data_IF_153552239381
#
_entry.id   IF_153552239381
#
_cell.length_a   1.000
_cell.length_b   1.000
_cell.length_c   1.000
_cell.angle_alpha   90.00
_cell.angle_beta   90.00
_cell.angle_gamma   90.00
#
_symmetry.space_group_name_H-M   'P 1'
#
loop_
_entity.id
_entity.type
_entity.pdbx_description
1 polymer ?
#
# COMPACT_ATOMS: atom_id res chain seq x y z
N UNK A 1 11.57 43.49 21.05
CA UNK A 1 11.82 41.91 20.30
C UNK A 1 10.98 41.20 19.78
N UNK A 2 10.99 40.78 18.25
CA UNK A 2 9.69 40.36 17.62
C UNK A 2 10.10 38.68 18.04
N UNK A 3 8.97 37.90 18.87
CA UNK A 3 8.40 36.86 19.09
C UNK A 3 8.82 35.90 17.87
N UNK A 4 9.34 34.72 17.87
CA UNK A 4 9.75 34.37 16.17
C UNK A 4 8.54 32.86 16.93
N UNK A 5 8.00 33.10 15.85
CA UNK A 5 6.82 31.60 15.70
C UNK A 5 7.64 30.63 14.81
N UNK A 6 8.13 29.71 15.83
CA UNK A 6 8.46 28.45 15.29
C UNK A 6 7.87 27.70 15.24
N UNK A 7 6.85 27.30 14.56
CA UNK A 7 6.33 26.07 14.36
C UNK A 7 7.00 24.72 13.91
N UNK A 8 6.78 23.48 15.01
CA UNK A 8 7.18 22.44 14.06
C UNK A 8 6.44 21.98 12.50
N UNK A 9 7.47 21.12 11.64
CA UNK A 9 6.97 20.82 10.24
C UNK A 9 5.87 19.82 10.81
N UNK A 10 4.86 19.38 10.16
CA UNK A 10 3.65 18.32 10.23
C UNK A 10 4.26 17.15 10.56
N UNK A 11 4.03 16.51 11.65
CA UNK A 11 4.41 14.72 11.99
C UNK A 11 3.85 13.86 10.53
N UNK A 12 4.54 13.40 10.18
CA UNK A 12 4.26 12.34 9.20
C UNK A 12 4.44 10.83 9.63
N UNK A 13 3.28 9.80 9.64
CA UNK A 13 3.45 8.21 10.04
C UNK A 13 2.81 7.83 8.86
N UNK A 14 3.86 7.01 8.30
CA UNK A 14 3.60 6.17 6.84
C UNK A 14 3.06 4.49 7.36
N UNK A 15 3.25 4.35 8.95
CA UNK A 15 3.15 2.99 9.43
C UNK A 15 3.98 2.03 9.33
N UNK A 16 3.84 0.63 9.34
CA UNK A 16 4.89 0.05 9.60
C UNK A 16 5.17 -1.07 7.92
N UNK A 17 6.36 -0.60 8.18
CA UNK A 17 7.22 -1.24 6.95
C UNK A 17 6.53 -2.54 6.24
N UNK A 18 6.35 -3.29 7.04
CA UNK A 18 5.57 -4.78 6.67
C UNK A 18 4.25 -4.58 7.83
N UNK A 19 2.80 -4.54 7.45
CA UNK A 19 2.03 -4.00 8.02
C UNK A 19 1.58 -5.82 8.12
N UNK A 20 1.74 -6.89 7.81
CA UNK A 20 1.61 -8.11 8.19
C UNK A 20 2.72 -9.39 8.27
N UNK A 21 3.79 -8.59 9.47
CA UNK A 21 4.70 -9.34 9.50
C UNK A 21 4.20 -10.25 10.60
N UNK A 22 4.53 -11.50 10.94
CA UNK A 22 4.66 -12.58 11.65
C UNK A 22 4.50 -11.82 13.01
N UNK A 23 3.97 -12.84 14.33
CA UNK A 23 4.55 -12.55 15.51
C UNK A 23 5.74 -12.60 15.84
N UNK A 24 6.40 -12.20 17.23
CA UNK A 24 7.85 -11.71 17.29
C UNK A 24 9.26 -11.06 16.40
N UNK A 25 8.12 -11.06 15.30
CA UNK A 25 8.77 -9.94 14.02
C UNK A 25 9.76 -8.82 14.70
N UNK A 26 10.58 -8.16 14.39
CA UNK A 26 10.95 -6.70 15.37
C UNK A 26 10.95 -5.91 13.31
N UNK A 27 9.73 -5.12 13.29
CA UNK A 27 8.95 -4.29 12.14
C UNK A 27 9.38 -3.16 12.37
N UNK A 28 9.68 -2.00 11.63
CA UNK A 28 9.89 -0.91 11.34
C UNK A 28 8.71 0.39 11.47
N UNK A 29 8.55 1.05 12.33
CA UNK A 29 7.03 2.07 11.93
C UNK A 29 8.47 3.11 11.12
N UNK A 30 7.80 3.92 9.68
CA UNK A 30 8.17 4.75 8.94
C UNK A 30 7.88 5.86 9.02
N UNK A 31 8.43 7.15 8.86
CA UNK A 31 7.52 8.39 8.60
C UNK A 31 8.74 9.33 8.68
N UNK A 32 8.62 10.56 9.04
CA UNK A 32 9.16 11.86 9.02
C UNK A 32 9.37 12.54 10.54
N UNK A 33 10.35 13.27 11.13
CA UNK A 33 10.61 14.24 12.13
C UNK A 33 10.26 13.93 13.45
N UNK A 34 10.62 12.34 13.20
CA UNK A 34 10.17 11.86 14.63
C UNK A 34 11.00 12.49 16.21
N UNK A 35 11.93 13.18 15.34
CA UNK A 35 13.21 13.58 16.89
C UNK A 35 12.09 14.54 17.26
N UNK A 36 11.78 15.90 16.22
CA UNK A 36 11.20 16.87 16.51
C UNK A 36 9.85 16.09 17.20
N UNK A 37 9.24 15.59 17.64
CA UNK A 37 7.94 15.27 18.02
C UNK A 37 8.08 14.34 19.09
N UNK A 38 9.68 14.43 19.61
CA UNK A 38 10.47 13.17 21.01
C UNK A 38 9.47 11.77 20.56
N UNK A 39 9.68 11.33 19.31
CA UNK A 39 9.29 9.90 19.51
C UNK A 39 10.48 9.33 19.38
N UNK A 40 11.34 8.89 20.73
CA UNK A 40 12.34 8.50 21.13
C UNK A 40 12.17 7.21 22.39
N UNK A 41 13.53 6.51 22.68
CA UNK A 41 13.33 5.38 23.28
C UNK A 41 13.39 6.20 24.71
N UNK A 42 13.02 7.05 25.50
CA UNK A 42 13.31 8.16 26.74
C UNK A 42 12.03 8.72 26.71
N UNK A 43 11.43 8.92 25.43
CA UNK A 43 10.29 9.93 25.83
C UNK A 43 9.13 9.56 25.11
N UNK A 44 9.00 8.57 24.83
CA UNK A 44 7.64 7.72 23.86
C UNK A 44 7.88 6.59 24.40
N UNK A 45 6.12 6.63 24.61
CA UNK A 45 5.59 5.51 25.52
C UNK A 45 4.72 5.21 24.54
N UNK A 46 4.97 3.99 24.10
CA UNK A 46 4.40 2.97 23.34
C UNK A 46 3.79 1.91 24.22
N UNK A 47 2.45 1.30 23.54
CA UNK A 47 1.65 0.72 23.92
C UNK A 47 1.08 0.05 22.47
N UNK A 48 0.83 -1.62 22.59
CA UNK A 48 0.22 -2.41 21.51
C UNK A 48 -0.92 -3.45 21.74
N UNK A 49 -2.20 -2.54 21.44
CA UNK A 49 -3.03 -3.22 21.98
C UNK A 49 -3.49 -2.66 23.25
N UNK A 50 -2.83 -1.57 24.03
CA UNK A 50 -3.13 -0.99 25.38
C UNK A 50 -1.68 -1.70 26.29
N UNK A 51 -0.97 -3.10 25.50
CA UNK A 51 -0.13 -3.59 26.78
C UNK A 51 1.57 -2.51 26.07
N UNK A 52 1.98 -2.50 27.00
CA UNK A 52 3.38 -1.82 26.63
C UNK A 52 4.38 -3.04 26.16
N UNK A 53 4.61 -2.49 24.61
CA UNK A 53 6.09 -2.73 24.35
C UNK A 53 7.45 -1.76 24.35
N UNK A 54 8.14 -2.12 23.81
CA UNK A 54 9.43 -1.28 23.67
C UNK A 54 9.63 -0.72 22.48
N UNK A 55 10.71 0.16 22.41
CA UNK A 55 10.87 0.76 21.00
C UNK A 55 12.56 0.03 21.10
N UNK A 56 12.62 -0.21 19.67
CA UNK A 56 13.79 -0.99 18.78
C UNK A 56 14.54 0.00 18.40
N UNK A 57 15.70 0.81 18.70
CA UNK A 57 16.16 1.61 17.96
C UNK A 57 15.59 2.53 17.48
N UNK A 58 15.89 4.21 17.25
CA UNK A 58 15.07 5.27 16.59
C UNK A 58 16.08 6.31 15.66
N UNK A 59 15.51 6.55 14.96
CA UNK A 59 16.09 8.09 14.01
C UNK A 59 14.60 8.68 14.10
N UNK A 60 15.20 9.74 13.06
CA UNK A 60 14.34 10.69 12.27
C UNK A 60 13.11 10.53 11.65
N UNK A 61 13.31 9.08 10.98
CA UNK A 61 12.37 8.49 9.93
C UNK A 61 11.94 7.36 10.50
N UNK A 62 12.17 6.54 11.19
CA UNK A 62 12.03 5.35 11.73
C UNK A 62 12.37 4.85 13.15
N UNK A 63 11.72 3.67 13.34
CA UNK A 63 11.77 2.93 15.01
C UNK A 63 11.55 1.32 14.77
N UNK A 64 11.76 0.63 15.11
CA UNK A 64 11.70 -0.63 15.89
C UNK A 64 10.44 -1.00 16.57
N UNK A 65 9.68 -2.16 16.42
CA UNK A 65 9.07 -2.18 17.81
C UNK A 65 8.70 -4.19 16.94
N UNK A 66 8.93 -5.18 18.64
CA UNK A 66 8.85 -6.24 18.14
C UNK A 66 6.92 -6.30 17.88
N UNK A 67 6.55 -7.36 17.21
CA UNK A 67 4.87 -7.70 17.45
C UNK A 67 5.05 -8.98 18.53
N UNK A 68 4.07 -8.69 19.21
CA UNK A 68 3.87 -9.45 20.45
C UNK A 68 3.03 -10.51 19.86
N UNK A 69 3.10 -11.89 20.49
CA UNK A 69 2.49 -12.84 20.43
C UNK A 69 1.20 -13.43 20.54
N UNK A 70 0.44 -13.78 19.82
CA UNK A 70 -0.76 -13.74 19.84
C UNK A 70 -2.17 -12.56 18.93
N UNK A 71 -0.94 -11.89 18.80
CA UNK A 71 -1.82 -10.39 17.43
C UNK A 71 -2.44 -11.26 16.35
N UNK A 72 -3.88 -10.66 16.82
CA UNK A 72 -4.77 -11.19 15.86
C UNK A 72 -4.74 -11.07 14.58
N UNK A 73 -5.21 -12.13 13.75
CA UNK A 73 -4.68 -11.89 12.10
C UNK A 73 -6.05 -11.74 11.20
N UNK A 74 -7.34 -11.94 11.80
CA UNK A 74 -8.61 -11.06 11.67
C UNK A 74 -9.10 -10.14 11.22
N UNK A 75 -8.50 -9.51 12.36
CA UNK A 75 -8.83 -7.79 12.17
C UNK A 75 -7.46 -6.85 12.82
N UNK A 76 -7.66 -5.84 12.35
CA UNK A 76 -6.36 -4.71 13.06
C UNK A 76 -6.19 -4.42 14.57
N UNK A 77 -4.90 -4.19 14.59
CA UNK A 77 -4.13 -3.94 16.16
C UNK A 77 -4.25 -2.63 16.13
N UNK A 78 -3.40 -2.18 17.25
CA UNK A 78 -2.81 -0.90 17.15
C UNK A 78 -1.76 -0.64 17.62
N UNK A 79 -0.92 0.36 17.28
CA UNK A 79 0.22 0.80 17.98
C UNK A 79 0.12 2.32 18.53
N UNK A 80 -0.10 2.57 19.69
CA UNK A 80 -0.18 4.05 20.26
C UNK A 80 0.91 4.40 20.50
N UNK A 81 1.50 5.47 20.64
CA UNK A 81 2.49 6.72 20.93
C UNK A 81 1.73 7.63 21.72
N UNK A 82 2.42 7.83 22.62
CA UNK A 82 2.31 8.94 23.82
C UNK A 82 3.89 9.60 23.65
N UNK A 83 3.83 10.94 23.64
CA UNK A 83 4.91 11.50 23.87
C UNK A 83 4.59 13.04 24.55
N UNK A 84 5.48 13.67 24.96
CA UNK A 84 5.27 15.23 25.70
C UNK A 84 5.10 16.23 24.24
N UNK A 85 5.18 16.11 23.19
CA UNK A 85 5.20 17.00 22.68
C UNK A 85 3.98 16.37 21.27
N UNK A 86 3.07 15.76 21.62
CA UNK A 86 1.79 15.39 20.82
C UNK A 86 0.65 15.54 21.47
N UNK A 87 -0.20 16.27 21.43
CA UNK A 87 -1.13 16.95 21.68
C UNK A 87 -2.46 15.69 22.09
N UNK A 88 -2.61 14.68 21.04
CA UNK A 88 -3.41 13.08 21.50
C UNK A 88 -2.30 12.30 20.96
N UNK A 89 -2.09 11.10 21.60
CA UNK A 89 -1.73 9.45 21.26
C UNK A 89 -2.11 9.32 19.35
N UNK A 90 -0.89 9.17 19.07
CA UNK A 90 -1.12 8.38 17.53
C UNK A 90 -1.51 7.10 17.71
N UNK A 91 -2.53 6.62 16.68
CA UNK A 91 -2.69 5.30 16.82
C UNK A 91 -2.22 4.90 15.34
N UNK A 92 -1.23 3.81 15.66
CA UNK A 92 -1.23 3.21 14.42
C UNK A 92 -1.37 2.15 14.26
N UNK A 93 -2.40 1.51 13.25
CA UNK A 93 -3.04 0.00 12.40
C UNK A 93 -1.96 -0.72 12.08
N UNK A 94 -2.12 -1.98 12.47
CA UNK A 94 -1.23 -3.06 11.94
C UNK A 94 -1.97 -4.02 11.58
N UNK A 95 -2.16 -5.06 10.63
CA UNK A 95 -3.10 -5.59 9.89
C UNK A 95 -4.42 -5.41 9.56
N UNK A 96 -4.27 -3.90 9.31
CA UNK A 96 -5.85 -3.11 9.41
C UNK A 96 -6.20 -3.58 8.01
N UNK A 97 -7.43 -4.73 7.31
CA UNK A 97 -7.96 -5.14 6.22
C UNK A 97 -8.33 -3.48 5.09
N UNK A 98 -8.59 -2.83 5.95
CA UNK A 98 -9.07 -1.66 4.27
C UNK A 98 -10.43 -2.08 3.63
N UNK A 99 -10.43 -1.20 2.93
CA UNK A 99 -10.96 -1.55 1.88
C UNK A 99 -10.63 -2.94 1.08
N UNK A 100 -11.35 -3.78 0.26
CA UNK A 100 -10.58 -4.35 -0.75
C UNK A 100 -10.27 -3.86 -1.99
N UNK A 101 -9.22 -3.78 -2.39
CA UNK A 101 -9.47 -3.60 -4.71
C UNK A 101 -9.11 -4.92 -4.90
N UNK A 102 -7.42 -5.44 -3.95
CA UNK A 102 -8.05 -6.99 -4.66
C UNK A 102 -7.07 -7.88 -3.10
N UNK A 103 -7.91 -8.66 -2.98
CA UNK A 103 -7.32 -9.32 -1.91
C UNK A 103 -7.54 -11.30 -2.33
N UNK A 104 -6.61 -12.10 -1.07
CA UNK A 104 -6.55 -12.99 -1.92
C UNK A 104 -7.70 -13.93 -1.13
N UNK A 105 -8.46 -13.72 -0.87
CA UNK A 105 -10.02 -14.76 -0.69
C UNK A 105 -10.79 -14.94 -2.15
N UNK A 106 -11.02 -16.28 -2.33
CA UNK A 106 -11.74 -16.10 -3.85
C UNK A 106 -12.55 -15.62 -4.08
N UNK A 107 -12.99 -14.43 -3.48
CA UNK A 107 -14.16 -13.33 -4.56
C UNK A 107 -13.65 -12.45 -4.99
N UNK A 108 -12.19 -12.02 -4.75
CA UNK A 108 -11.69 -10.88 -4.89
C UNK A 108 -10.48 -11.34 -6.12
N UNK A 109 -10.13 -12.17 -5.96
CA UNK A 109 -9.73 -13.32 -6.72
C UNK A 109 -10.63 -12.99 -8.49
N UNK A 110 -9.93 -12.31 -9.32
CA UNK A 110 -10.88 -11.98 -10.83
C UNK A 110 -12.40 -12.37 -10.19
N UNK A 111 -13.26 -11.49 -10.50
CA UNK A 111 -14.43 -11.65 -10.63
C UNK A 111 -14.62 -12.12 -11.99
N UNK A 112 -14.82 -13.29 -11.93
CA UNK A 112 -13.88 -14.27 -13.22
C UNK A 112 -14.27 -14.24 -14.77
N UNK A 113 -14.63 -12.88 -14.81
CA UNK A 113 -15.43 -12.46 -16.57
C UNK A 113 -14.27 -11.95 -17.38
N UNK A 114 -13.49 -11.07 -16.45
CA UNK A 114 -12.12 -10.04 -17.11
C UNK A 114 -10.79 -10.39 -17.31
N UNK A 115 -10.57 -11.73 -16.34
CA UNK A 115 -9.13 -11.67 -16.31
C UNK A 115 -8.74 -12.26 -17.92
N UNK A 116 -9.09 -11.24 -18.85
CA UNK A 116 -8.38 -11.44 -20.06
C UNK A 116 -7.06 -10.79 -19.64
N UNK A 117 -6.67 -11.62 -19.75
CA UNK A 117 -4.25 -11.59 -20.19
C UNK A 117 -3.92 -11.83 -18.60
N UNK A 118 -4.43 -12.99 -17.81
CA UNK A 118 -3.06 -13.63 -17.42
C UNK A 118 -2.19 -14.30 -18.00
N UNK A 119 -2.10 -13.46 -19.14
CA UNK A 119 -0.85 -14.09 -20.15
C UNK A 119 0.51 -15.02 -19.21
N UNK A 120 0.84 -13.90 -18.14
CA UNK A 120 2.13 -14.56 -17.36
C UNK A 120 1.83 -14.43 -16.09
N UNK A 121 0.95 -14.77 -15.30
CA UNK A 121 0.54 -15.35 -14.15
C UNK A 121 0.94 -16.41 -14.35
N UNK A 122 1.92 -17.33 -13.92
CA UNK A 122 2.50 -18.56 -13.85
C UNK A 122 1.51 -19.01 -12.44
N UNK A 123 1.15 -20.20 -12.59
CA UNK A 123 -0.14 -20.81 -11.64
C UNK A 123 0.48 -20.49 -10.00
N UNK A 124 -0.15 -20.06 -9.52
CA UNK A 124 -0.37 -19.35 -8.33
C UNK A 124 -0.46 -20.60 -7.44
N UNK A 125 0.66 -21.12 -6.74
CA UNK A 125 0.63 -22.35 -5.99
C UNK A 125 0.65 -21.75 -4.62
N UNK A 126 -0.02 -22.16 -3.84
CA UNK A 126 -0.63 -21.85 -2.26
C UNK A 126 0.81 -22.45 -1.70
N UNK A 127 1.75 -23.34 -1.99
CA UNK A 127 2.65 -23.77 -1.14
C UNK A 127 3.93 -23.10 -1.29
N UNK A 128 4.03 -22.97 -2.61
CA UNK A 128 5.12 -21.67 -3.02
C UNK A 128 4.86 -20.58 -2.10
N UNK A 129 4.06 -19.90 -1.68
CA UNK A 129 3.99 -18.57 -1.70
C UNK A 129 3.56 -18.58 -0.42
N UNK A 130 3.17 -19.34 0.07
CA UNK A 130 2.14 -19.53 1.84
C UNK A 130 3.53 -18.66 3.01
N UNK A 131 3.00 -17.26 3.09
CA UNK A 131 3.26 -16.42 4.42
C UNK A 131 2.51 -16.92 5.52
N UNK A 132 3.25 -18.03 6.71
CA UNK A 132 2.33 -18.04 7.70
C UNK A 132 2.35 -16.97 8.57
N UNK A 133 1.17 -16.72 9.00
CA UNK A 133 0.20 -17.45 9.30
C UNK A 133 -1.14 -16.58 8.68
N UNK A 134 -0.80 -15.45 7.85
CA UNK A 134 -1.48 -15.03 7.04
C UNK A 134 -1.90 -14.78 5.98
N UNK A 135 -1.13 -15.30 5.17
CA UNK A 135 -2.42 -15.44 3.68
C UNK A 135 -1.76 -16.76 2.70
N UNK A 136 -2.57 -17.13 1.94
CA UNK A 136 -1.81 -18.32 1.33
C UNK A 136 -1.78 -17.94 -0.24
N UNK A 137 -2.31 -17.04 -1.04
CA UNK A 137 -2.22 -16.68 -1.65
C UNK A 137 -1.77 -15.18 -2.43
N UNK A 138 -0.43 -15.22 -3.47
CA UNK A 138 -0.85 -14.04 -3.90
C UNK A 138 -0.23 -14.01 -5.19
N UNK A 139 -0.28 -13.07 -6.25
CA UNK A 139 0.02 -12.76 -7.48
C UNK A 139 1.36 -13.24 -7.61
N UNK A 140 2.13 -13.63 -8.67
CA UNK A 140 3.45 -14.23 -8.80
C UNK A 140 3.53 -13.27 -9.87
N UNK A 141 4.06 -12.31 -10.39
CA UNK A 141 4.71 -11.66 -11.37
C UNK A 141 6.17 -11.71 -12.01
N UNK A 142 6.37 -12.99 -13.51
CA UNK A 142 6.91 -12.72 -13.75
C UNK A 142 7.59 -12.36 -15.56
N UNK A 143 8.61 -11.84 -15.98
CA UNK A 143 8.04 -11.91 -17.33
C UNK A 143 9.72 -11.13 -17.76
N UNK A 144 9.85 -11.80 -18.56
CA UNK A 144 11.62 -11.07 -19.65
C UNK A 144 11.10 -9.96 -20.56
N UNK A 145 11.40 -9.16 -20.67
CA UNK A 145 11.38 -7.76 -21.71
C UNK A 145 12.39 -7.77 -22.76
N UNK A 146 12.02 -7.88 -23.89
CA UNK A 146 13.12 -8.49 -25.24
C UNK A 146 13.84 -7.08 -25.33
N UNK A 147 13.37 -5.67 -24.92
CA UNK A 147 13.97 -4.37 -25.26
C UNK A 147 13.24 -2.91 -25.02
N UNK A 148 13.39 -2.67 -26.01
CA UNK A 148 13.03 -0.80 -25.36
C UNK A 148 11.58 -0.89 -25.47
N UNK A 149 10.71 -0.18 -24.50
CA UNK A 149 9.10 0.15 -24.43
C UNK A 149 8.16 -1.43 -24.60
N UNK A 150 8.87 -2.47 -23.70
CA UNK A 150 8.32 -3.24 -23.50
C UNK A 150 6.87 -3.20 -22.52
N UNK A 151 5.48 -3.44 -23.10
CA UNK A 151 4.33 -2.72 -22.02
C UNK A 151 3.42 -4.45 -21.74
N UNK A 152 2.79 -4.55 -20.74
CA UNK A 152 2.45 -6.03 -20.49
C UNK A 152 1.25 -5.59 -19.47
N UNK A 153 0.28 -6.06 -20.02
CA UNK A 153 -0.89 -6.03 -18.74
C UNK A 153 -1.16 -7.51 -17.97
N UNK A 154 -0.80 -7.86 -16.93
CA UNK A 154 -0.20 -8.94 -16.20
C UNK A 154 -2.46 -9.26 -15.63
N UNK A 155 -2.71 -8.31 -14.90
CA UNK A 155 -4.06 -8.61 -14.58
C UNK A 155 -5.12 -7.28 -14.47
N UNK A 156 -5.72 -7.33 -14.96
CA UNK A 156 -6.89 -6.27 -14.71
C UNK A 156 -8.42 -6.83 -13.65
N UNK A 157 -8.32 -6.49 -12.43
CA UNK A 157 -9.37 -6.94 -11.96
C UNK A 157 -10.33 -5.85 -11.27
N UNK A 158 -11.64 -6.02 -11.24
CA UNK A 158 -12.70 -5.26 -10.72
C UNK A 158 -12.69 -5.10 -9.25
N UNK A 159 -13.27 -3.79 -9.24
CA UNK A 159 -13.69 -4.18 -7.55
C UNK A 159 -14.85 -2.90 -7.46
N UNK A 160 -15.53 -3.43 -6.09
CA UNK A 160 -17.10 -2.67 -5.65
C UNK A 160 -16.20 -2.08 -4.53
N UNK A 161 -17.31 -0.36 -4.39
CA UNK A 161 -17.37 -0.14 -3.44
C UNK A 161 -18.64 0.06 -2.59
N UNK A 162 -18.73 -0.43 -1.45
CA UNK A 162 -19.83 0.07 -1.03
C UNK A 162 -20.38 1.56 0.13
N UNK A 163 -21.14 1.33 0.73
CA UNK A 163 -21.45 2.63 1.86
C UNK A 163 -20.32 2.40 3.14
N UNK A 164 -19.43 1.82 3.34
CA UNK A 164 -18.03 1.72 3.97
C UNK A 164 -17.28 2.77 3.50
N UNK A 165 -16.90 3.13 2.10
CA UNK A 165 -16.39 3.89 1.31
C UNK A 165 -16.80 5.08 1.08
N UNK A 166 -17.82 5.70 1.81
CA UNK A 166 -18.34 6.99 1.68
C UNK A 166 -16.93 8.07 2.02
N UNK A 167 -16.59 7.83 2.94
CA UNK A 167 -15.43 8.30 3.52
C UNK A 167 -14.22 8.43 2.43
N UNK A 168 -13.87 7.55 1.79
CA UNK A 168 -12.92 7.61 0.43
C UNK A 168 -13.48 8.59 -0.38
N UNK A 169 -15.06 8.41 -1.01
CA UNK A 169 -15.25 8.58 -2.00
C UNK A 169 -15.22 10.41 -1.56
N UNK A 170 -15.84 10.82 -0.31
CA UNK A 170 -15.81 12.11 -0.23
C UNK A 170 -14.46 13.33 0.04
N UNK A 171 -13.35 12.02 0.36
CA UNK A 171 -12.37 12.98 0.94
C UNK A 171 -11.14 11.94 0.67
N UNK A 172 -11.22 11.83 -0.78
CA UNK A 172 -10.26 10.38 -1.44
C UNK A 172 -8.34 11.15 -1.07
N UNK A 173 -8.53 12.62 -0.71
CA UNK A 173 -6.47 12.92 0.01
C UNK A 173 -6.21 12.17 1.02
N UNK A 174 -7.78 11.81 2.43
CA UNK A 174 -7.47 11.30 3.15
C UNK A 174 -6.87 10.13 3.40
N UNK A 175 -6.43 9.35 1.98
CA UNK A 175 -6.47 7.81 1.68
C UNK A 175 -5.49 7.55 1.10
N UNK A 176 -5.18 6.68 1.49
CA UNK A 176 -3.80 6.16 0.56
C UNK A 176 -4.18 4.47 0.32
N UNK A 177 -3.50 4.34 -1.00
CA UNK A 177 -3.41 2.63 -1.62
C UNK A 177 -2.44 1.59 -0.58
N UNK A 178 -2.80 0.96 0.01
CA UNK A 178 -1.66 -0.39 0.26
C UNK A 178 -1.45 -1.29 -0.41
N UNK A 179 -0.46 -2.01 -0.15
CA UNK A 179 -0.28 -3.32 -0.79
C UNK A 179 0.99 -4.05 -0.52
N UNK A 180 0.89 -5.35 -0.27
CA UNK A 180 2.32 -5.80 0.64
C UNK A 180 2.80 -6.36 -1.11
N UNK A 181 4.85 -6.27 -0.87
CA UNK A 181 5.62 -6.62 -2.24
C UNK A 181 6.59 -7.12 -1.78
N UNK A 182 7.05 -8.44 -2.43
CA UNK A 182 7.97 -8.96 -2.31
C UNK A 182 8.74 -8.82 -3.53
N UNK A 183 9.92 -8.97 -3.95
CA UNK A 183 10.77 -9.34 -4.65
C UNK A 183 11.87 -9.96 -5.00
N UNK A 184 12.44 -10.90 -5.88
CA UNK A 184 13.83 -11.56 -5.13
C UNK A 184 14.99 -10.58 -5.42
N UNK A 185 15.78 -11.10 -4.66
CA UNK A 185 17.53 -10.20 -4.51
C UNK A 185 17.85 -9.46 -5.49
N UNK A 186 17.88 -10.41 -6.87
CA UNK A 186 18.35 -10.15 -7.78
C UNK A 186 17.69 -9.62 -8.58
N UNK A 187 16.27 -8.94 -8.32
CA UNK A 187 15.37 -8.25 -9.46
C UNK A 187 14.68 -6.66 -8.95
N UNK A 188 16.04 -5.86 -8.52
CA UNK A 188 15.28 -5.05 -7.95
C UNK A 188 14.04 -4.17 -9.07
N UNK A 189 12.75 -3.36 -8.13
CA UNK A 189 12.07 -2.85 -9.12
C UNK A 189 12.55 -1.32 -9.45
N UNK A 190 12.82 -1.36 -10.55
CA UNK A 190 13.31 0.42 -11.17
C UNK A 190 12.26 0.28 -12.36
N UNK A 191 11.25 1.37 -11.79
CA UNK A 191 10.52 1.67 -13.15
C UNK A 191 9.54 1.44 -13.50
N UNK A 192 8.22 2.23 -13.09
CA UNK A 192 6.69 1.65 -14.11
C UNK A 192 6.07 0.13 -13.78
N UNK A 193 6.01 -0.32 -12.45
CA UNK A 193 4.65 -1.00 -12.42
C UNK A 193 3.59 -0.03 -12.38
N UNK A 194 2.67 -0.32 -13.26
CA UNK A 194 1.28 0.73 -13.64
C UNK A 194 0.41 -0.11 -12.73
N UNK A 195 0.03 0.31 -11.74
CA UNK A 195 -0.96 0.34 -10.68
C UNK A 195 -1.77 1.48 -11.08
N UNK A 196 -3.06 1.39 -11.37
CA UNK A 196 -3.91 1.96 -11.08
C UNK A 196 -5.54 2.14 -12.46
N UNK A 197 -6.10 2.84 -12.21
CA UNK A 197 -7.05 2.94 -13.06
C UNK A 197 -6.88 2.54 -14.76
N UNK A 198 -7.94 2.02 -15.17
CA UNK A 198 -7.85 1.25 -16.61
C UNK A 198 -7.76 2.28 -17.50
N UNK A 199 -8.55 3.10 -17.37
CA UNK A 199 -9.07 4.05 -18.34
C UNK A 199 -8.74 5.67 -18.51
N UNK A 200 -7.07 5.76 -17.91
CA UNK A 200 -6.60 6.85 -17.98
C UNK A 200 -5.46 6.82 -19.09
N UNK A 201 -5.72 5.54 -19.84
CA UNK A 201 -4.48 5.68 -20.83
C UNK A 201 -5.39 5.92 -22.21
N UNK A 202 -6.49 5.91 -21.96
CA UNK A 202 -7.68 7.08 -23.30
C UNK A 202 -6.93 8.55 -23.27
N UNK A 203 -7.23 9.11 -22.37
CA UNK A 203 -6.94 10.01 -21.70
C UNK A 203 -5.35 10.61 -21.95
N UNK A 204 -4.42 9.88 -22.25
CA UNK A 204 -2.96 9.65 -22.14
C UNK A 204 -2.49 10.21 -21.21
N UNK A 205 -3.69 10.12 -20.11
CA UNK A 205 -2.62 10.37 -18.42
C UNK A 205 -2.72 8.82 -17.91
N UNK A 206 -1.72 8.49 -16.90
CA UNK A 206 -1.07 7.84 -16.90
C UNK A 206 -0.69 7.41 -14.85
N UNK A 207 -2.26 7.13 -14.17
CA UNK A 207 -1.86 7.33 -13.04
C UNK A 207 -1.36 5.79 -12.09
N UNK A 208 -0.29 6.23 -11.75
CA UNK A 208 1.12 4.86 -11.72
C UNK A 208 1.56 5.31 -10.36
N UNK A 209 1.95 4.47 -9.79
CA UNK A 209 2.88 3.91 -8.50
C UNK A 209 3.85 3.76 -8.94
N UNK A 210 5.22 4.50 -8.97
CA UNK A 210 6.63 4.12 -9.26
C UNK A 210 7.32 3.77 -8.10
N UNK A 211 8.01 2.56 -8.35
CA UNK A 211 8.96 1.98 -7.05
C UNK A 211 9.81 2.66 -6.42
N UNK A 212 10.70 3.24 -7.71
CA UNK A 212 11.23 3.92 -7.53
C UNK A 212 11.30 5.62 -6.75
N UNK A 213 10.00 6.45 -7.22
CA UNK A 213 9.95 7.00 -6.34
C UNK A 213 9.21 7.42 -4.75
N UNK A 214 8.73 5.88 -5.08
CA UNK A 214 8.70 5.57 -3.34
C UNK A 214 9.81 5.01 -2.32
N UNK A 215 10.54 4.73 -2.98
CA UNK A 215 12.00 4.37 -2.42
C UNK A 215 13.14 5.39 -2.52
N UNK A 216 12.92 6.76 -2.32
CA UNK A 216 13.53 8.12 -2.58
C UNK A 216 14.71 7.78 -3.96
N UNK A 217 13.81 7.44 -5.22
CA UNK A 217 14.61 7.39 -6.31
C UNK A 217 15.62 6.03 -6.31
N UNK A 218 15.44 5.39 -5.68
CA UNK A 218 16.32 4.28 -5.63
C UNK A 218 15.33 2.83 -6.20
N UNK A 219 15.63 2.16 -6.82
CA UNK A 219 15.17 1.21 -7.18
C UNK A 219 14.84 0.05 -5.82
N UNK A 220 13.14 -0.14 -6.15
CA UNK A 220 12.68 -1.17 -4.85
C UNK A 220 13.50 -2.41 -4.98
N UNK A 221 14.09 -2.62 -3.98
CA UNK A 221 14.66 -3.96 -3.28
C UNK A 221 14.08 -4.48 -2.51
N UNK A 222 13.20 -5.31 -1.93
CA UNK A 222 12.73 -6.29 -0.86
C UNK A 222 13.74 -6.83 -0.04
N UNK A 223 14.60 -7.31 -0.95
CA UNK A 223 15.32 -8.49 -0.14
C UNK A 223 14.72 -9.79 0.26
N UNK A 224 13.81 -10.14 -0.88
CA UNK A 224 13.19 -10.99 -0.64
C UNK A 224 12.32 -11.38 0.86
N UNK A 225 11.88 -10.48 1.32
CA UNK A 225 11.05 -10.24 2.09
C UNK A 225 10.02 -9.32 2.05
N UNK A 226 8.73 -9.22 2.65
CA UNK A 226 7.25 -8.48 2.24
C UNK A 226 7.58 -7.48 3.27
N UNK A 227 7.21 -6.62 2.25
CA UNK A 227 6.94 -5.11 2.85
C UNK A 227 6.15 -4.50 2.08
N UNK A 228 5.07 -3.48 3.09
CA UNK A 228 3.67 -2.94 2.84
C UNK A 228 4.63 -1.76 1.86
N UNK A 229 3.72 -1.43 0.61
CA UNK A 229 4.08 -0.51 0.10
C UNK A 229 2.75 0.70 -0.21
N UNK A 230 2.94 2.27 -0.19
CA UNK A 230 2.00 2.97 -0.38
C UNK A 230 1.56 4.23 -1.26
N UNK A 231 0.51 4.29 -1.68
CA UNK A 231 0.37 5.43 -2.38
C UNK A 231 -0.69 6.27 -2.13
N UNK A 232 -0.55 7.49 -2.51
CA UNK A 232 -1.74 8.25 -2.51
C UNK A 232 -2.93 7.70 -3.62
N UNK A 233 -4.18 7.98 -2.88
CA UNK A 233 -5.43 7.42 -3.61
C UNK A 233 -5.15 8.24 -5.29
N UNK A 234 -4.77 9.97 -5.01
CA UNK A 234 -5.00 10.76 -5.96
C UNK A 234 -4.30 10.50 -7.32
N UNK A 235 -2.77 9.77 -6.46
CA UNK A 235 -1.83 9.10 -7.50
C UNK A 235 -2.13 7.90 -8.38
N UNK A 236 -3.19 7.06 -7.81
CA UNK A 236 -3.34 6.23 -8.77
C UNK A 236 -4.64 5.85 -9.27
N UNK A 237 -5.27 6.99 -8.85
CA UNK A 237 -6.99 7.05 -9.43
C UNK A 237 -6.92 8.58 -9.47
N UNK A 238 -8.02 8.55 -11.14
CA UNK A 238 -7.91 10.26 -11.33
C UNK A 238 -9.24 11.02 -10.07
N UNK A 239 -9.45 12.03 -10.22
CA UNK A 239 -10.66 12.65 -10.08
C UNK A 239 -12.24 12.19 -10.03
N UNK A 240 -12.53 11.79 -9.38
CA UNK A 240 -13.57 11.37 -9.04
C UNK A 240 -14.80 11.75 -10.47
N UNK A 241 -14.98 13.02 -10.92
CA UNK A 241 -15.26 13.02 -12.59
C UNK A 241 -14.05 13.87 -13.14
N UNK A 242 -14.27 13.27 -14.21
CA UNK A 242 -13.15 14.25 -15.53
C UNK A 242 -13.60 14.54 -16.61
N UNK A 243 -13.73 15.81 -16.75
CA UNK A 243 -14.03 16.11 -18.58
C UNK A 243 -16.21 15.67 -18.39
N UNK A 244 -16.92 15.48 -16.90
CA UNK A 244 -18.33 15.26 -17.01
C UNK A 244 -18.26 13.98 -17.00
N UNK A 245 -17.10 12.97 -17.11
CA UNK A 245 -17.51 11.29 -17.16
C UNK A 245 -17.01 11.32 -15.70
N UNK A 246 -17.56 9.95 -15.72
CA UNK A 246 -17.24 9.23 -13.92
C UNK A 246 -16.24 8.65 -14.21
N UNK A 247 -15.25 8.55 -12.89
CA UNK A 247 -13.88 7.92 -13.08
C UNK A 247 -14.12 6.43 -12.41
N UNK A 248 -13.23 5.58 -12.18
CA UNK A 248 -13.21 4.41 -11.83
C UNK A 248 -13.75 4.10 -10.47
N UNK A 249 -13.41 5.02 -9.25
CA UNK A 249 -13.83 5.48 -8.37
C UNK A 249 -15.06 5.55 -8.03
N UNK A 250 -15.94 6.22 -8.83
CA UNK A 250 -17.15 6.75 -9.05
C UNK A 250 -18.21 6.03 -9.95
N UNK A 251 -17.45 4.98 -10.41
CA UNK A 251 -18.40 4.07 -11.11
C UNK A 251 -18.31 2.68 -9.83
N UNK A 252 -17.17 2.46 -9.44
CA UNK A 252 -17.11 1.30 -8.55
C UNK A 252 -17.73 1.34 -7.45
N UNK A 253 -18.53 3.18 -7.05
CA UNK A 253 -19.57 3.18 -5.96
C UNK A 253 -21.07 2.78 -6.50
N UNK A 254 -20.84 2.97 -7.72
CA UNK A 254 -22.13 3.42 -8.63
C UNK A 254 -22.48 2.20 -10.04
N UNK A 255 -22.30 0.95 -9.33
CA UNK A 255 -22.00 -0.15 -10.62
C UNK A 255 -23.30 -0.43 -11.54
N UNK A 256 -24.66 0.42 -10.95
CA UNK A 256 -25.34 -0.75 -11.88
C UNK A 256 -25.82 1.21 -12.76
N UNK A 257 -24.67 2.12 -12.69
CA UNK A 257 -25.67 2.67 -13.49
C UNK A 257 -24.74 3.30 -14.65
N UNK A 258 -23.60 2.40 -14.63
CA UNK A 258 -22.89 2.85 -15.94
C UNK A 258 -22.33 1.17 -16.01
N UNK A 259 -23.31 0.13 -17.15
CA UNK A 259 -22.65 -1.27 -17.63
C UNK A 259 -21.34 -0.87 -18.21
N UNK A 260 -21.18 0.27 -19.23
CA UNK A 260 -20.20 -0.08 -20.09
C UNK A 260 -18.69 0.81 -19.65
N UNK A 261 -19.04 1.54 -18.58
CA UNK A 261 -17.50 1.75 -17.63
C UNK A 261 -16.94 1.05 -16.39
N UNK A 262 -15.37 1.24 -16.69
CA UNK A 262 -14.68 0.31 -16.20
C UNK A 262 -14.19 0.38 -14.99
N UNK A 263 -14.96 0.06 -13.71
CA UNK A 263 -14.52 -0.11 -12.58
C UNK A 263 -13.06 -1.14 -12.16
N UNK A 264 -12.03 -0.93 -12.67
CA UNK A 264 -10.99 -1.45 -13.21
C UNK A 264 -9.28 -1.10 -12.03
N UNK A 265 -8.97 -2.31 -11.58
CA UNK A 265 -7.71 -1.59 -11.14
C UNK A 265 -6.97 -2.67 -11.88
N UNK A 266 -5.62 -1.95 -12.77
CA UNK A 266 -5.14 -2.92 -13.54
C UNK A 266 -3.84 -3.25 -12.89
N UNK A 267 -3.36 -4.37 -13.53
CA UNK A 267 -1.31 -4.43 -12.72
C UNK A 267 -0.45 -4.73 -14.16
N UNK A 268 -0.25 -3.85 -14.57
CA UNK A 268 0.79 -3.78 -15.64
C UNK A 268 1.98 -3.33 -15.33
N UNK A 269 3.44 -3.90 -16.01
CA UNK A 269 4.64 -2.95 -16.18
C UNK A 269 5.13 -2.55 -17.35
N UNK A 270 5.95 -1.95 -17.19
CA UNK A 270 6.24 -1.51 -18.58
C UNK A 270 7.71 -1.34 -18.25
N UNK A 271 8.72 -1.26 -18.94
CA UNK A 271 10.28 -1.36 -18.98
C UNK A 271 10.56 -0.72 -19.69
N UNK A 272 11.73 0.17 -20.24
CA UNK A 272 12.58 0.89 -21.06
C UNK A 272 13.41 -0.01 -21.39
N UNK A 273 14.35 -0.79 -20.60
CA UNK A 273 15.12 -1.82 -21.17
C UNK A 273 15.18 -3.40 -21.21
N UNK A 274 15.86 -4.02 -22.27
CA UNK A 274 15.57 -4.85 -21.75
C UNK A 274 15.79 -6.21 -20.38
N UNK A 275 15.52 -7.65 -19.68
CA UNK A 275 16.17 -7.76 -18.48
C UNK A 275 14.47 -8.33 -17.82
N UNK A 276 14.45 -8.86 -16.69
CA UNK A 276 14.12 -9.58 -15.97
C UNK A 276 13.07 -9.05 -15.01
N UNK A 277 11.78 -9.18 -14.88
CA UNK A 277 11.20 -8.37 -13.70
C UNK A 277 10.38 -9.50 -12.83
N UNK A 278 10.85 -9.74 -11.56
CA UNK A 278 10.00 -10.84 -11.08
C UNK A 278 9.68 -9.51 -9.81
N UNK A 279 8.29 -10.23 -8.77
CA UNK A 279 7.88 -9.86 -8.41
C UNK A 279 6.42 -10.52 -7.49
N UNK A 280 5.80 -10.60 -6.31
CA UNK A 280 4.69 -10.73 -5.57
C UNK A 280 4.24 -9.96 -4.92
N UNK A 281 2.89 -10.17 -5.21
CA UNK A 281 1.89 -9.02 -5.10
C UNK A 281 0.49 -9.43 -4.16
N UNK A 282 0.12 -8.45 -2.44
CA UNK A 282 -0.95 -9.34 -2.14
C UNK A 282 -1.65 -7.89 -1.63
N UNK A 283 -3.11 -8.35 -1.70
CA UNK A 283 -3.74 -7.14 -0.53
C UNK A 283 -3.86 -5.95 -0.84
N UNK A 284 -3.60 -5.72 -1.91
CA UNK A 284 -4.03 -4.59 -2.30
C UNK A 284 -5.73 -3.80 -2.08
N UNK A 285 -5.09 -2.73 -1.52
CA UNK A 285 -6.72 -1.93 -0.63
C UNK A 285 -6.42 -0.36 -0.26
N UNK A 286 -8.16 -0.04 0.06
CA UNK A 286 -7.87 1.60 0.20
C UNK A 286 -7.27 1.51 1.63
N UNK A 287 -6.60 2.39 2.69
CA UNK A 287 -6.30 2.61 3.94
C UNK A 287 -6.71 3.69 4.39
N UNK A 288 -7.04 4.17 5.68
CA UNK A 288 -6.78 5.69 6.06
C UNK A 288 -5.69 6.14 5.85
N UNK A 289 -4.99 7.69 6.26
CA UNK A 289 -4.14 7.92 6.71
C UNK A 289 -4.03 8.30 7.75
N UNK A 290 -2.51 8.03 8.51
CA UNK A 290 -3.21 7.98 9.95
C UNK A 290 -2.87 9.54 10.30
N UNK A 291 -3.60 9.89 11.47
CA UNK A 291 -4.16 10.99 11.77
C UNK A 291 -2.83 11.68 12.83
N UNK A 292 -2.28 12.53 12.38
CA UNK A 292 -0.93 12.98 13.45
C UNK A 292 -1.51 14.46 13.79
N UNK A 293 -2.41 14.59 14.06
CA UNK A 293 -3.11 16.25 14.79
C UNK A 293 -3.83 15.86 15.97
#
# INVERSE_FOLDING_TARGET
SAALNVTLPELVINGFKNDFAADRDTVQVVGSDFDLYLIDSINAKLTFNGQPVKMIGCNATSFGVEIPAGTPTDRASYLTIETPELAIPVEIPFREPGIPILTNDERTWVNGWWATGITNMNDISPEEFYYQPLFKWVAWIKKNFPGTWGYENFMITHFWLDDSAADLLANPEKWCVKMEINNPSGTPLARYIRLGAAESESAGKFYMWDPASSNNGVALNTMSKWQTVQSEVTDLFPPLEENGQKTCLKIAADPYNNQDQWNNFKIAAQRETSGDMEFYLWNIRFVKKIATK
#
